data_IF_729361516781
#
_entry.id   IF_729361516781
#
_cell.length_a   1.000
_cell.length_b   1.000
_cell.length_c   1.000
_cell.angle_alpha   90.00
_cell.angle_beta   90.00
_cell.angle_gamma   90.00
#
_symmetry.space_group_name_H-M   'P 1'
#
loop_
_entity.id
_entity.type
_entity.pdbx_description
1 polymer ?
#
# COMPACT_ATOMS: atom_id res chain seq x y z
N UNK A 1 5.37 4.71 -15.96
CA UNK A 1 4.30 3.93 -15.64
C UNK A 1 5.04 2.31 -17.05
N UNK A 2 5.00 3.05 -18.33
CA UNK A 2 5.30 2.17 -19.30
C UNK A 2 6.30 1.02 -18.81
N UNK A 3 7.36 1.64 -18.39
CA UNK A 3 8.85 0.97 -17.88
C UNK A 3 8.13 -0.17 -16.67
N UNK A 4 7.53 -0.10 -15.49
CA UNK A 4 7.59 -0.81 -14.48
C UNK A 4 6.26 -1.64 -15.41
N UNK A 5 5.35 -1.67 -16.28
CA UNK A 5 4.43 -2.68 -17.52
C UNK A 5 5.70 -3.58 -17.84
N UNK A 6 6.88 -2.97 -18.20
CA UNK A 6 7.97 -3.98 -19.08
C UNK A 6 8.79 -4.66 -18.37
N UNK A 7 8.53 -5.01 -16.98
CA UNK A 7 9.56 -5.35 -15.79
C UNK A 7 11.10 -4.51 -16.04
N UNK A 8 10.85 -3.63 -16.54
CA UNK A 8 12.45 -2.78 -16.76
C UNK A 8 12.68 -1.86 -15.42
N UNK A 9 12.37 -2.76 -13.84
CA UNK A 9 12.82 -1.89 -12.99
C UNK A 9 14.41 -0.76 -12.31
N UNK A 10 15.25 -1.47 -12.95
CA UNK A 10 16.07 -0.47 -12.99
C UNK A 10 16.07 0.84 -13.51
N UNK A 11 16.37 0.88 -15.07
CA UNK A 11 15.18 1.81 -15.60
C UNK A 11 14.04 2.77 -15.12
N UNK A 12 13.07 2.01 -14.68
CA UNK A 12 12.29 3.09 -13.63
C UNK A 12 12.89 3.30 -12.46
N UNK A 13 13.62 3.13 -12.12
CA UNK A 13 14.05 3.71 -10.79
C UNK A 13 15.29 4.40 -11.31
N UNK A 14 15.73 4.16 -12.29
CA UNK A 14 16.67 5.47 -13.13
C UNK A 14 15.60 7.17 -13.70
N UNK A 15 14.77 6.64 -13.95
CA UNK A 15 14.03 7.32 -14.43
C UNK A 15 12.84 8.74 -13.43
N UNK A 16 12.64 7.36 -12.15
CA UNK A 16 12.24 8.37 -11.04
C UNK A 16 13.25 8.88 -10.01
N UNK A 17 14.62 8.77 -10.20
CA UNK A 17 15.31 9.33 -9.84
C UNK A 17 16.11 10.72 -10.44
N UNK A 18 15.67 10.55 -11.63
CA UNK A 18 16.11 11.87 -12.70
C UNK A 18 14.82 12.60 -12.18
N UNK A 19 13.67 12.48 -12.46
CA UNK A 19 12.41 13.29 -12.13
C UNK A 19 12.29 13.47 -10.82
N UNK A 20 12.73 13.15 -9.96
CA UNK A 20 12.73 14.04 -8.25
C UNK A 20 13.95 14.35 -8.27
N UNK A 21 14.89 14.35 -8.89
CA UNK A 21 16.04 15.54 -8.63
C UNK A 21 15.61 16.62 -10.39
N UNK A 22 14.56 16.80 -10.10
CA UNK A 22 14.44 17.59 -11.69
C UNK A 22 14.18 19.02 -10.65
N UNK A 23 14.78 19.89 -10.61
CA UNK A 23 14.20 21.59 -9.82
C UNK A 23 13.22 22.06 -10.98
N UNK A 24 12.94 21.44 -11.94
CA UNK A 24 11.61 22.26 -12.81
C UNK A 24 10.43 21.34 -12.71
N UNK A 25 10.26 20.51 -12.18
CA UNK A 25 9.02 19.59 -11.72
C UNK A 25 8.81 20.07 -10.05
N UNK A 26 7.69 21.38 -10.36
CA UNK A 26 7.37 21.33 -8.24
C UNK A 26 6.93 20.13 -7.47
N UNK A 27 7.54 19.72 -6.16
CA UNK A 27 7.55 18.79 -5.60
C UNK A 27 6.21 18.11 -5.07
N UNK A 28 5.01 19.54 -4.98
CA UNK A 28 3.65 18.86 -4.84
C UNK A 28 2.91 17.92 -5.98
N UNK A 29 3.61 18.14 -7.41
CA UNK A 29 3.56 17.27 -8.55
C UNK A 29 4.19 15.92 -8.42
N UNK A 30 4.88 15.32 -7.57
CA UNK A 30 5.93 13.88 -7.23
C UNK A 30 5.59 13.62 -5.93
N UNK A 31 4.59 13.62 -5.27
CA UNK A 31 3.94 12.65 -4.49
C UNK A 31 3.54 11.22 -5.08
N UNK A 32 2.92 11.22 -5.64
CA UNK A 32 2.85 10.22 -7.45
C UNK A 32 3.95 9.57 -7.04
N UNK A 33 4.79 9.98 -7.90
CA UNK A 33 6.58 9.05 -8.07
C UNK A 33 7.11 9.19 -7.18
N UNK A 34 6.85 9.80 -5.99
CA UNK A 34 7.81 8.83 -4.95
C UNK A 34 6.76 8.09 -4.12
N UNK A 35 5.97 7.99 -4.51
CA UNK A 35 5.38 6.50 -4.17
C UNK A 35 5.31 5.57 -4.49
N UNK A 36 5.43 5.44 -5.92
CA UNK A 36 6.27 5.01 -7.08
C UNK A 36 7.29 4.76 -6.44
N UNK A 37 8.67 5.33 -6.47
CA UNK A 37 9.94 5.24 -5.97
C UNK A 37 10.04 4.08 -4.91
N UNK A 38 9.38 4.70 -3.94
CA UNK A 38 9.31 3.37 -2.50
C UNK A 38 8.63 2.03 -3.10
N UNK A 39 7.72 1.83 -4.01
CA UNK A 39 7.25 0.79 -4.03
C UNK A 39 8.18 -0.10 -5.28
N UNK A 40 8.61 0.72 -6.16
CA UNK A 40 9.76 -0.31 -7.21
C UNK A 40 10.98 -0.50 -6.03
N UNK A 41 12.01 0.35 -5.33
CA UNK A 41 12.42 0.21 -4.65
C UNK A 41 12.68 -0.72 -3.49
N UNK A 42 11.67 -0.73 -2.54
CA UNK A 42 11.21 -1.15 -0.94
C UNK A 42 10.41 -2.62 -1.65
N UNK A 43 9.18 -2.60 -2.47
CA UNK A 43 8.77 -3.96 -2.82
C UNK A 43 9.08 -4.69 -3.92
N UNK A 44 9.62 -4.17 -5.04
CA UNK A 44 9.63 -4.90 -6.06
C UNK A 44 11.45 -4.67 -5.81
N UNK A 45 12.17 -4.53 -5.54
CA UNK A 45 13.44 -4.65 -5.77
C UNK A 45 14.25 -5.35 -4.30
N UNK A 46 13.41 -5.17 -3.18
CA UNK A 46 14.11 -5.20 -2.01
C UNK A 46 15.66 -4.52 -1.22
N UNK A 47 15.40 -3.11 -2.04
CA UNK A 47 16.34 -1.96 -1.58
C UNK A 47 16.04 -1.51 -1.12
N UNK A 48 16.39 -1.22 0.48
CA UNK A 48 16.34 -0.13 1.05
C UNK A 48 17.98 0.79 1.63
N UNK A 49 18.27 0.25 0.70
CA UNK A 49 20.01 1.69 0.92
C UNK A 49 19.46 2.58 0.00
N UNK A 50 19.23 2.06 -1.42
CA UNK A 50 19.24 3.18 -2.78
C UNK A 50 18.64 4.25 -2.56
N UNK A 51 17.16 4.26 -1.69
CA UNK A 51 16.45 5.27 -1.85
C UNK A 51 17.00 6.52 -0.96
N UNK A 52 17.98 5.94 0.21
CA UNK A 52 18.57 7.13 1.21
C UNK A 52 18.78 8.12 0.58
N UNK A 53 20.14 8.13 0.08
CA UNK A 53 20.50 9.07 -0.64
C UNK A 53 19.98 10.32 -1.97
N UNK A 54 18.99 9.36 -2.50
CA UNK A 54 17.74 9.86 -3.43
C UNK A 54 17.04 10.95 -2.18
N UNK A 55 15.85 10.06 -1.51
CA UNK A 55 15.02 11.11 -0.49
C UNK A 55 15.57 11.83 0.09
N UNK A 56 16.95 11.93 0.61
CA UNK A 56 17.56 13.07 1.23
C UNK A 56 17.99 14.51 0.37
N UNK A 57 18.34 14.48 -1.09
CA UNK A 57 18.51 15.21 -1.65
C UNK A 57 17.10 15.68 -2.16
N UNK A 58 16.09 14.61 -2.51
CA UNK A 58 15.06 15.33 -2.75
C UNK A 58 14.05 16.25 -1.53
N UNK A 59 14.32 15.30 -0.14
CA UNK A 59 14.17 16.51 1.20
C UNK A 59 14.51 17.72 1.02
N UNK A 60 15.83 17.78 0.77
CA UNK A 60 16.82 19.10 0.78
C UNK A 60 16.50 20.38 -0.40
N UNK A 61 15.33 19.87 -1.23
CA UNK A 61 14.79 20.86 -2.63
C UNK A 61 14.12 22.47 -1.75
N UNK A 62 14.27 23.19 -2.18
CA UNK A 62 13.67 24.69 -1.90
C UNK A 62 12.07 24.64 -2.09
N UNK A 63 11.63 24.00 -2.83
CA UNK A 63 10.32 23.95 -3.05
C UNK A 63 9.63 22.45 -2.43
N UNK A 64 10.42 22.25 -1.64
CA UNK A 64 9.61 21.30 -0.82
C UNK A 64 9.45 21.61 0.40
N UNK A 65 7.89 21.56 0.82
CA UNK A 65 7.46 22.36 2.00
C UNK A 65 7.94 21.45 3.38
N UNK A 66 7.83 22.36 4.96
CA UNK A 66 8.01 21.50 5.84
C UNK A 66 7.64 20.04 6.03
N UNK A 67 6.46 19.87 6.38
CA UNK A 67 5.66 18.58 6.16
C UNK A 67 6.22 17.38 5.44
N UNK A 68 6.23 17.74 4.31
CA UNK A 68 6.79 16.34 3.66
C UNK A 68 8.33 16.25 3.28
N UNK A 69 8.95 17.24 3.66
CA UNK A 69 10.38 17.29 4.49
C UNK A 69 10.78 16.32 5.43
N UNK A 70 9.84 15.96 6.55
CA UNK A 70 9.39 15.44 7.61
C UNK A 70 9.14 14.16 7.80
N UNK A 71 8.12 14.22 6.65
CA UNK A 71 7.63 12.94 6.09
C UNK A 71 8.87 11.65 5.43
N UNK A 72 9.85 12.78 4.64
CA UNK A 72 10.27 11.95 3.67
C UNK A 72 11.62 11.58 4.49
N UNK A 73 12.33 12.52 5.49
CA UNK A 73 13.26 12.54 6.91
C UNK A 73 12.76 11.14 7.80
N UNK A 74 11.66 11.08 7.91
CA UNK A 74 10.72 9.95 8.68
C UNK A 74 11.49 8.49 7.77
N UNK A 75 10.89 8.45 6.58
CA UNK A 75 11.15 7.43 6.16
C UNK A 75 12.76 7.28 5.61
N UNK A 76 13.55 8.05 5.21
CA UNK A 76 15.06 7.31 5.61
C UNK A 76 15.64 7.14 6.37
N UNK A 77 14.82 7.81 7.85
CA UNK A 77 15.04 7.24 8.94
C UNK A 77 14.93 5.67 9.34
N UNK A 78 13.78 5.48 8.68
CA UNK A 78 13.18 4.17 8.76
C UNK A 78 13.85 3.11 8.43
N UNK A 79 14.67 3.05 7.28
CA UNK A 79 14.57 2.19 5.81
C UNK A 79 15.79 1.16 6.37
N UNK A 80 16.61 1.97 7.67
CA UNK A 80 17.80 0.40 7.89
C UNK A 80 17.06 -0.20 9.05
N UNK A 81 16.18 0.12 9.48
CA UNK A 81 15.04 -0.78 10.50
C UNK A 81 14.33 -1.79 9.33
N UNK A 82 13.57 -1.12 8.66
CA UNK A 82 12.60 -2.13 7.63
C UNK A 82 13.64 -2.57 6.87
N UNK A 83 14.66 -2.63 6.20
CA UNK A 83 15.56 -3.88 5.70
C UNK A 83 16.10 -4.97 6.68
N UNK A 84 16.03 -4.80 8.16
CA UNK A 84 16.19 -5.82 8.81
C UNK A 84 15.07 -6.85 9.46
N UNK A 85 13.94 -5.59 9.22
CA UNK A 85 12.75 -6.71 10.09
C UNK A 85 12.30 -7.59 8.61
N UNK A 86 11.90 -6.95 7.44
CA UNK A 86 11.66 -7.20 6.12
C UNK A 86 12.19 -8.50 5.98
N UNK A 87 13.71 -8.95 6.55
CA UNK A 87 14.91 -9.91 6.51
C UNK A 87 14.37 -11.21 6.76
N UNK A 88 14.50 -12.45 6.03
CA UNK A 88 14.12 -13.71 6.01
C UNK A 88 12.65 -14.42 5.99
N UNK A 89 12.32 -14.99 6.02
CA UNK A 89 10.74 -15.82 5.73
C UNK A 89 10.06 -14.63 6.15
N UNK A 90 8.87 -14.65 5.29
CA UNK A 90 7.77 -13.84 5.00
C UNK A 90 6.63 -14.21 6.48
N UNK A 91 6.12 -13.63 6.87
CA UNK A 91 4.79 -13.56 8.10
C UNK A 91 3.65 -12.85 8.15
N UNK A 92 2.46 -13.31 8.14
CA UNK A 92 1.63 -12.00 8.61
C UNK A 92 1.91 -11.43 9.86
N UNK A 93 2.52 -11.92 10.79
CA UNK A 93 3.01 -11.07 12.15
C UNK A 93 4.14 -9.99 12.02
N UNK A 94 4.93 -10.30 11.01
CA UNK A 94 5.65 -8.99 10.51
C UNK A 94 4.88 -8.42 9.53
N UNK A 95 4.06 -8.62 8.75
CA UNK A 95 3.54 -7.23 8.15
C UNK A 95 2.44 -7.00 8.52
N UNK A 96 2.04 -6.97 10.24
CA UNK A 96 0.92 -7.14 10.82
C UNK A 96 1.66 -5.51 11.97
N UNK A 97 3.17 -6.23 12.32
CA UNK A 97 4.11 -5.17 13.16
C UNK A 97 4.43 -3.53 12.34
N UNK A 98 4.98 -4.13 10.69
CA UNK A 98 4.86 -3.03 10.00
C UNK A 98 3.52 -1.91 9.33
N UNK A 99 2.60 -2.77 9.46
CA UNK A 99 1.23 -2.05 9.33
C UNK A 99 0.97 -1.15 10.67
N UNK A 100 1.13 -1.75 11.80
CA UNK A 100 1.02 -1.10 13.17
C UNK A 100 1.93 0.27 13.52
N UNK A 101 3.16 -0.13 13.00
CA UNK A 101 4.19 1.02 13.15
C UNK A 101 4.12 2.17 12.02
N UNK A 102 3.31 2.30 11.08
CA UNK A 102 2.94 3.01 10.32
C UNK A 102 1.37 3.67 10.84
N UNK A 103 0.84 3.00 11.06
CA UNK A 103 -0.63 3.44 11.87
C UNK A 103 0.05 4.59 13.21
N UNK A 104 0.89 4.37 13.91
CA UNK A 104 1.64 5.18 14.50
C UNK A 104 2.05 6.94 14.46
N UNK A 105 2.66 6.43 12.78
CA UNK A 105 2.98 7.92 12.33
C UNK A 105 2.11 8.84 11.62
N UNK A 106 0.83 8.16 11.22
CA UNK A 106 -0.29 9.00 10.86
C UNK A 106 -0.89 9.58 11.72
N UNK A 107 -0.88 10.86 12.45
CA UNK A 107 -0.93 11.46 12.92
C UNK A 107 -2.28 12.41 12.92
N UNK A 108 -2.29 13.34 11.76
CA UNK A 108 -3.14 13.91 10.85
C UNK A 108 -3.28 13.20 9.60
N UNK A 109 -5.09 13.60 8.98
CA UNK A 109 -5.22 13.54 7.84
C UNK A 109 -4.49 13.63 6.96
N UNK A 110 -3.62 13.31 5.67
CA UNK A 110 -3.01 13.69 4.81
C UNK A 110 -1.48 13.53 5.06
N UNK A 111 -0.98 12.57 6.22
CA UNK A 111 0.68 12.53 6.40
C UNK A 111 0.52 11.39 5.57
N UNK A 112 2.04 11.35 5.73
CA UNK A 112 2.90 10.64 4.51
C UNK A 112 3.57 9.72 5.35
N UNK A 113 3.49 10.01 6.43
CA UNK A 113 4.76 9.38 7.31
C UNK A 113 4.60 7.51 7.18
N UNK A 114 3.77 6.90 6.94
CA UNK A 114 3.39 5.52 7.48
C UNK A 114 3.88 5.44 5.95
N UNK A 115 3.98 5.77 4.69
CA UNK A 115 4.42 5.42 3.35
C UNK A 115 5.36 4.51 3.68
N UNK A 116 6.55 4.44 3.82
CA UNK A 116 7.64 3.07 3.47
C UNK A 116 7.48 2.42 4.64
N UNK A 117 6.84 2.56 5.62
CA UNK A 117 6.12 1.45 6.54
C UNK A 117 5.17 0.48 5.72
N UNK A 118 4.17 1.00 5.42
CA UNK A 118 3.12 0.42 4.42
C UNK A 118 4.00 -0.20 3.27
N UNK A 119 4.17 0.48 2.63
CA UNK A 119 4.90 -0.44 1.18
C UNK A 119 6.19 -1.69 1.57
N UNK A 120 6.98 -1.42 2.92
CA UNK A 120 7.59 -2.45 3.61
C UNK A 120 6.76 -3.82 4.11
N UNK A 121 5.36 -3.79 4.67
CA UNK A 121 4.63 -4.29 4.65
C UNK A 121 4.15 -5.02 3.57
N UNK A 122 3.28 -4.38 2.28
CA UNK A 122 3.07 -4.61 1.10
C UNK A 122 4.11 -5.92 0.61
N UNK A 123 5.28 -5.71 0.96
CA UNK A 123 6.41 -6.55 0.29
C UNK A 123 6.49 -7.68 1.06
N UNK A 124 6.40 -8.16 2.30
CA UNK A 124 6.10 -8.69 3.08
C UNK A 124 4.91 -9.85 2.57
N UNK A 125 3.98 -8.98 2.79
CA UNK A 125 2.76 -9.51 2.24
C UNK A 125 2.59 -9.99 0.74
N UNK A 126 3.36 -9.88 0.00
CA UNK A 126 3.07 -10.03 -1.26
C UNK A 126 4.44 -11.21 -1.50
N UNK A 127 5.43 -11.51 -0.62
CA UNK A 127 5.99 -12.66 -0.36
C UNK A 127 5.15 -13.86 0.24
N UNK A 128 4.75 -13.67 1.29
CA UNK A 128 3.77 -14.48 1.97
C UNK A 128 2.88 -14.95 1.32
N UNK A 129 2.09 -14.25 0.85
CA UNK A 129 0.81 -15.02 -0.18
C UNK A 129 1.39 -15.66 -1.63
N UNK A 130 2.59 -15.17 -2.15
CA UNK A 130 3.40 -16.02 -2.92
C UNK A 130 4.09 -17.12 -2.71
N UNK A 131 4.38 -17.31 -1.59
CA UNK A 131 4.80 -18.60 -1.11
C UNK A 131 3.63 -19.76 0.02
N UNK A 132 2.90 -19.13 0.09
CA UNK A 132 1.73 -20.36 1.69
C UNK A 132 1.08 -20.25 0.20
N UNK A 133 0.79 -21.81 0.05
CA UNK A 133 -0.29 -22.61 -0.88
C UNK A 133 -1.66 -22.96 0.10
N UNK A 134 -1.47 -22.78 1.23
CA UNK A 134 -2.59 -23.49 2.35
C UNK A 134 -3.83 -22.56 2.14
N UNK A 135 -5.13 -22.68 1.49
CA UNK A 135 -6.37 -21.61 1.62
C UNK A 135 -6.92 -21.62 3.02
N UNK A 136 -6.39 -21.04 4.19
CA UNK A 136 -6.51 -20.75 4.99
C UNK A 136 -6.53 -19.50 5.85
N UNK A 137 -6.99 -19.57 7.38
CA UNK A 137 -6.91 -18.06 7.79
C UNK A 137 -5.63 -17.12 7.66
N UNK A 138 -4.64 -17.74 7.75
CA UNK A 138 -3.18 -17.09 7.69
C UNK A 138 -3.29 -16.22 6.59
N UNK A 139 -3.54 -17.19 5.12
CA UNK A 139 -4.00 -16.57 3.64
C UNK A 139 -4.78 -15.28 3.70
N UNK A 140 -6.40 -15.98 4.14
CA UNK A 140 -7.01 -14.64 4.51
C UNK A 140 -6.87 -13.55 5.02
N UNK A 141 -5.68 -13.40 6.19
CA UNK A 141 -5.82 -12.28 6.90
C UNK A 141 -4.43 -11.61 6.22
N UNK A 142 -3.33 -12.24 5.45
CA UNK A 142 -2.61 -12.07 4.47
C UNK A 142 -3.43 -10.72 3.33
N UNK A 143 -4.00 -11.23 3.11
CA UNK A 143 -5.19 -11.00 1.70
C UNK A 143 -5.66 -9.82 2.35
N UNK A 144 -6.25 -9.62 3.76
CA UNK A 144 -6.91 -8.46 4.16
C UNK A 144 -5.88 -7.63 4.55
N UNK A 145 -5.07 -7.88 5.25
CA UNK A 145 -3.69 -6.54 5.13
C UNK A 145 -3.25 -6.11 4.39
N UNK A 146 -2.99 -7.20 3.30
CA UNK A 146 -2.93 -6.60 1.97
C UNK A 146 -3.89 -5.13 1.54
N UNK A 147 -4.92 -5.42 1.39
CA UNK A 147 -5.96 -4.54 0.87
C UNK A 147 -6.26 -3.54 1.85
N UNK A 148 -5.98 -3.63 2.77
CA UNK A 148 -5.80 -2.36 3.85
C UNK A 148 -4.51 -1.33 3.56
N UNK A 149 -3.51 -2.22 3.19
CA UNK A 149 -2.32 -1.12 3.15
C UNK A 149 -2.68 -0.83 1.35
N UNK A 150 -2.83 -1.34 0.24
CA UNK A 150 -2.90 -0.75 -0.99
C UNK A 150 -4.06 -0.12 -1.00
N UNK A 151 -5.38 0.11 0.25
CA UNK A 151 -5.88 1.18 -0.06
C UNK A 151 -4.88 2.38 0.57
N UNK A 152 -4.40 2.56 1.04
CA UNK A 152 -3.32 3.51 1.80
C UNK A 152 -2.48 4.18 1.36
N UNK A 153 -1.76 3.10 0.18
CA UNK A 153 -0.11 3.29 -0.73
C UNK A 153 -1.08 3.97 -1.71
N UNK A 154 -2.53 3.61 -2.60
CA UNK A 154 -2.64 3.58 -4.05
C UNK A 154 -4.08 4.66 -3.76
N UNK A 155 -3.30 5.91 -4.28
CA UNK A 155 -4.09 6.89 -4.36
C UNK A 155 -3.78 8.26 -5.47
N UNK A 156 -3.42 7.15 -6.71
CA UNK A 156 -3.14 7.15 -7.89
C UNK A 156 -4.96 6.72 -9.02
N UNK A 157 -5.33 7.97 -8.63
CA UNK A 157 -7.03 7.82 -8.79
C UNK A 157 -7.56 7.13 -10.04
N UNK A 158 -7.51 6.02 -10.36
CA UNK A 158 -8.37 5.56 -11.24
C UNK A 158 -8.51 3.72 -10.78
N UNK A 159 -7.69 2.68 -10.09
CA UNK A 159 -7.99 1.17 -9.57
C UNK A 159 -6.87 1.52 -8.96
N UNK A 160 -7.64 1.23 -7.51
CA UNK A 160 -6.45 -0.26 -6.02
C UNK A 160 -6.97 -1.02 -6.35
N UNK A 161 -6.26 -1.99 -6.23
CA UNK A 161 -6.34 -3.80 -6.09
C UNK A 161 -6.53 -3.75 -4.77
N UNK A 162 -7.24 -2.73 -3.66
CA UNK A 162 -8.41 -2.99 -2.31
C UNK A 162 -9.32 -3.91 -2.36
N UNK A 163 -10.26 -3.19 -3.54
CA UNK A 163 -11.77 -4.25 -2.94
C UNK A 163 -11.16 -6.04 -3.28
N UNK A 164 -10.27 -6.22 -5.10
CA UNK A 164 -10.00 -7.43 -4.88
C UNK A 164 -9.88 -8.22 -3.61
N UNK A 165 -8.37 -7.39 -3.14
CA UNK A 165 -7.67 -8.07 -2.00
C UNK A 165 -8.42 -8.65 -0.59
N UNK A 166 -9.62 -7.53 -0.39
CA UNK A 166 -10.66 -7.90 0.27
C UNK A 166 -11.79 -8.88 0.31
N UNK A 167 -12.49 -8.79 -0.70
CA UNK A 167 -12.70 -10.10 -1.61
C UNK A 167 -11.63 -11.04 -1.85
N UNK A 168 -10.93 -11.58 -2.08
CA UNK A 168 -10.39 -12.55 -1.94
C UNK A 168 -10.23 -13.25 -0.37
N UNK A 169 -9.75 -12.58 0.31
CA UNK A 169 -9.61 -12.65 1.68
C UNK A 169 -10.97 -13.07 2.35
N UNK A 170 -12.38 -12.91 1.68
CA UNK A 170 -13.40 -13.53 2.50
C UNK A 170 -13.25 -15.10 1.39
N UNK A 171 -13.54 -15.11 0.01
CA UNK A 171 -13.38 -15.93 -0.21
C UNK A 171 -12.70 -17.04 0.35
N UNK A 172 -11.08 -17.46 0.81
CA UNK A 172 -10.29 -17.74 1.79
C UNK A 172 -10.81 -18.62 2.62
N UNK A 173 -11.13 -18.15 4.01
CA UNK A 173 -11.44 -17.99 5.23
C UNK A 173 -13.01 -17.35 5.22
N UNK A 174 -14.15 -17.52 5.07
CA UNK A 174 -15.60 -16.86 5.00
C UNK A 174 -15.64 -16.41 6.76
N UNK A 175 -15.69 -18.06 7.39
CA UNK A 175 -15.92 -18.39 8.70
C UNK A 175 -15.04 -17.95 9.99
N UNK A 176 -14.06 -16.98 9.10
CA UNK A 176 -12.29 -16.16 9.61
C UNK A 176 -12.81 -14.64 10.39
N UNK A 177 -12.21 -14.23 11.34
CA UNK A 177 -12.18 -12.77 11.65
C UNK A 177 -11.71 -11.74 11.18
N UNK A 178 -10.76 -11.91 10.38
CA UNK A 178 -10.31 -11.54 9.05
C UNK A 178 -11.09 -11.12 7.93
N UNK A 179 -11.92 -12.24 7.60
CA UNK A 179 -13.25 -12.33 6.52
C UNK A 179 -13.67 -11.24 7.25
N UNK A 180 -14.60 -11.82 7.57
CA UNK A 180 -15.61 -10.20 8.26
C UNK A 180 -15.26 -9.09 8.59
N UNK A 181 -13.96 -8.87 8.84
CA UNK A 181 -13.56 -7.39 9.30
C UNK A 181 -13.17 -6.97 7.33
N UNK A 182 -12.83 -7.70 6.59
CA UNK A 182 -12.71 -7.72 5.05
C UNK A 182 -13.95 -6.91 4.40
N UNK A 183 -15.51 -7.97 4.46
CA UNK A 183 -16.27 -7.82 4.14
C UNK A 183 -16.88 -6.29 4.68
N UNK A 184 -17.00 -6.03 5.94
CA UNK A 184 -17.25 -4.93 6.49
C UNK A 184 -16.49 -3.73 5.76
N UNK A 185 -15.18 -3.87 5.56
CA UNK A 185 -14.69 -2.88 5.03
C UNK A 185 -14.99 -2.64 3.25
N UNK A 186 -14.59 -3.80 2.83
CA UNK A 186 -15.12 -3.50 1.35
C UNK A 186 -16.22 -2.86 1.17
N UNK A 187 -17.66 -3.63 1.98
CA UNK A 187 -18.93 -2.97 1.92
C UNK A 187 -19.07 -1.13 2.79
N UNK A 188 -18.30 -0.76 3.47
CA UNK A 188 -17.87 0.75 3.72
C UNK A 188 -17.10 1.32 2.41
N UNK A 189 -16.32 0.52 2.08
CA UNK A 189 -15.65 1.67 0.77
C UNK A 189 -16.43 1.78 -0.79
N UNK A 190 -17.10 1.05 -0.96
CA UNK A 190 -18.38 0.51 -1.95
C UNK A 190 -19.10 1.65 -1.48
N UNK A 191 -19.72 1.60 -0.11
CA UNK A 191 -20.96 2.61 0.00
C UNK A 191 -19.97 4.02 0.30
N UNK A 192 -18.70 4.22 0.62
CA UNK A 192 -18.45 5.61 0.73
C UNK A 192 -17.51 6.34 -0.67
N UNK A 193 -17.44 5.52 -1.41
CA UNK A 193 -16.55 5.46 -3.01
C UNK A 193 -17.81 6.42 -3.87
N UNK A 194 -18.82 6.38 -3.51
CA UNK A 194 -19.81 7.39 -4.56
C UNK A 194 -19.93 8.93 -3.73
N UNK A 195 -19.73 9.20 -3.11
CA UNK A 195 -20.08 10.55 -2.51
C UNK A 195 -19.67 11.92 -3.28
N UNK A 196 -19.85 11.54 -4.72
CA UNK A 196 -20.06 13.00 -5.64
C UNK A 196 -21.28 12.96 -6.48
N UNK A 197 -22.23 12.40 -6.44
CA UNK A 197 -23.24 12.63 -7.03
C UNK A 197 -24.68 12.15 -6.08
N UNK A 198 -25.90 13.09 -5.83
CA UNK A 198 -27.15 13.19 -5.53
C UNK A 198 -27.49 11.63 -5.25
N UNK A 199 -27.38 11.11 -3.70
CA UNK A 199 -28.00 9.80 -3.13
C UNK A 199 -28.49 8.97 -4.20
N UNK A 200 -28.25 7.68 -4.45
CA UNK A 200 -28.59 6.29 -4.02
C UNK A 200 -28.23 5.03 -4.79
N UNK A 201 -27.85 4.18 -3.73
CA UNK A 201 -27.66 2.89 -3.62
C UNK A 201 -26.59 2.74 -4.50
N UNK A 202 -25.49 1.53 -3.75
CA UNK A 202 -25.20 1.03 -4.57
C UNK A 202 -25.43 0.17 -6.10
N UNK A 203 -24.44 0.07 -6.83
CA UNK A 203 -24.69 -0.07 -8.15
C UNK A 203 -25.49 -1.92 -8.19
N UNK A 204 -26.21 -1.89 -8.86
CA UNK A 204 -26.57 -3.63 -9.09
C UNK A 204 -25.37 -4.37 -9.07
N UNK A 205 -24.06 -4.40 -9.88
CA UNK A 205 -22.82 -5.36 -9.65
C UNK A 205 -22.39 -4.93 -8.34
N UNK A 206 -22.06 -4.25 -7.62
CA UNK A 206 -21.47 -3.63 -6.14
C UNK A 206 -22.21 -4.87 -5.21
N UNK A 207 -24.20 -4.66 -5.36
CA UNK A 207 -24.77 -5.00 -4.81
C UNK A 207 -24.66 -6.51 -4.61
N UNK A 208 -24.61 -7.02 -5.89
CA UNK A 208 -24.82 -8.68 -6.91
C UNK A 208 -23.44 -9.27 -5.61
N UNK A 209 -22.01 -8.50 -6.09
CA UNK A 209 -20.73 -9.20 -5.60
C UNK A 209 -20.70 -9.14 -4.05
N UNK A 210 -21.26 -7.89 -3.40
CA UNK A 210 -21.38 -8.42 -1.66
C UNK A 210 -22.32 -9.27 -1.39
N UNK A 211 -23.37 -9.32 -2.09
CA UNK A 211 -24.42 -10.79 -1.61
C UNK A 211 -23.42 -11.71 -1.87
N UNK A 212 -22.72 -11.63 -3.31
CA UNK A 212 -22.30 -13.06 -2.74
C UNK A 212 -21.25 -13.18 -2.15
N UNK A 213 -20.38 -12.53 -1.43
CA UNK A 213 -19.82 -12.86 -0.47
C UNK A 213 -20.49 -13.21 0.74
N UNK A 214 -21.53 -12.53 1.09
CA UNK A 214 -22.25 -12.54 2.53
C UNK A 214 -22.51 -13.99 2.55
N UNK A 215 -22.95 -14.68 1.02
CA UNK A 215 -23.59 -15.88 1.04
C UNK A 215 -22.50 -16.65 1.66
N UNK A 216 -21.24 -16.66 1.43
CA UNK A 216 -20.20 -17.44 1.90
C UNK A 216 -19.80 -17.97 3.23
N UNK A 217 -20.34 -16.27 4.18
CA UNK A 217 -20.04 -15.87 5.38
C UNK A 217 -21.38 -17.31 6.42
N UNK A 218 -21.08 -17.41 7.63
CA UNK A 218 -21.70 -17.88 8.60
C UNK A 218 -22.33 -17.05 8.81
N UNK A 219 -23.80 -17.66 8.99
CA UNK A 219 -25.13 -16.42 9.54
C UNK A 219 -24.87 -16.57 11.57
#
# INVERSE_FOLDING_TARGET
TLLMATRRFDEALDGLEALLADPTVHAATLLGPLTDYLVVSLRVKGDYERPVRVLERFAARRDVWQKLRLDVQSWVNALPELARRTAGKPSVAKARQLVAMGDQLDVEPGDQGSRAHLVAASAVLERFIAEHTERDAALAEAYYLRGIVEARIGRNYWVTAAPFLLAEAVRIAPASEPAARAYALLERELILGYEGSDIEELTPEDREHLDSLRALMPN
#
